data_IF_661996861186
#
_entry.id   IF_661996861186
#
_cell.length_a   1.000
_cell.length_b   1.000
_cell.length_c   1.000
_cell.angle_alpha   90.00
_cell.angle_beta   90.00
_cell.angle_gamma   90.00
#
_symmetry.space_group_name_H-M   'P 1'
#
loop_
_entity.id
_entity.type
_entity.pdbx_description
1 polymer ?
#
# COMPACT_ATOMS: atom_id res chain seq x y z
N UNK A 1 17.44 29.30 16.02
CA UNK A 1 17.12 28.41 16.50
C UNK A 1 15.92 27.98 14.98
N UNK A 2 15.95 27.16 14.59
CA UNK A 2 15.00 26.39 13.40
C UNK A 2 13.87 26.35 14.06
N UNK A 3 12.59 26.42 12.90
CA UNK A 3 11.33 26.30 13.51
C UNK A 3 11.00 25.01 13.41
N UNK A 4 10.04 24.15 14.47
CA UNK A 4 9.98 23.24 14.73
C UNK A 4 8.47 23.25 13.63
N UNK A 5 8.68 22.65 12.53
CA UNK A 5 7.19 22.22 11.39
C UNK A 5 6.74 20.55 11.75
N UNK A 6 6.78 20.20 12.49
CA UNK A 6 6.05 18.63 12.63
C UNK A 6 6.62 18.09 14.01
N UNK A 7 5.76 17.67 14.60
CA UNK A 7 5.58 16.80 15.79
C UNK A 7 7.70 16.99 16.98
N UNK A 8 7.75 17.97 16.84
CA UNK A 8 9.04 18.36 17.38
C UNK A 8 10.51 17.97 16.17
N UNK A 9 10.07 18.09 15.25
CA UNK A 9 10.94 17.74 14.53
C UNK A 9 11.13 19.24 13.48
N UNK A 10 12.38 19.80 13.36
CA UNK A 10 12.74 21.02 12.67
C UNK A 10 13.30 20.40 11.42
N UNK A 11 12.67 21.94 10.48
CA UNK A 11 12.52 21.49 8.81
C UNK A 11 14.07 20.71 8.30
N UNK A 12 14.91 21.32 8.42
CA UNK A 12 16.20 20.54 8.51
C UNK A 12 16.29 18.93 8.28
N UNK A 13 15.66 18.60 9.40
CA UNK A 13 15.44 17.34 9.79
C UNK A 13 14.39 16.08 9.17
N UNK A 14 13.24 16.80 8.47
CA UNK A 14 12.19 16.09 7.85
C UNK A 14 13.04 15.29 6.41
N UNK A 15 13.67 15.83 5.90
CA UNK A 15 14.17 14.99 4.25
C UNK A 15 14.95 13.91 5.62
N UNK A 16 15.87 13.93 6.49
CA UNK A 16 16.24 12.03 6.54
C UNK A 16 15.14 11.46 7.74
N UNK A 17 13.93 11.93 8.36
CA UNK A 17 13.18 11.03 8.99
C UNK A 17 12.14 10.86 8.56
N UNK A 18 12.04 11.76 7.32
CA UNK A 18 10.80 11.39 6.68
C UNK A 18 10.49 10.59 5.23
N UNK A 19 11.57 10.60 4.80
CA UNK A 19 12.19 10.23 3.60
C UNK A 19 13.27 8.90 3.44
N UNK A 20 12.86 7.77 3.92
CA UNK A 20 13.80 6.45 4.41
C UNK A 20 14.64 6.33 3.16
N UNK A 21 14.50 6.50 1.59
CA UNK A 21 15.61 6.21 0.85
C UNK A 21 16.65 6.88 1.15
N UNK A 22 16.61 8.30 1.81
CA UNK A 22 17.96 9.05 2.28
C UNK A 22 18.77 8.67 3.26
N UNK A 23 17.73 8.03 3.91
CA UNK A 23 18.59 7.34 5.16
C UNK A 23 19.24 5.58 4.94
N UNK A 24 18.72 4.99 3.65
CA UNK A 24 19.43 3.74 3.27
C UNK A 24 20.43 3.81 2.16
N UNK A 25 21.54 4.01 2.46
CA UNK A 25 23.10 4.13 1.62
C UNK A 25 23.26 3.13 0.27
N UNK A 26 22.73 2.00 0.54
CA UNK A 26 22.23 1.01 -0.34
C UNK A 26 21.07 0.29 -0.88
N UNK A 27 20.08 1.45 -1.01
CA UNK A 27 18.96 1.05 -1.70
C UNK A 27 18.91 0.35 -2.69
N UNK A 28 19.57 1.57 -3.64
CA UNK A 28 19.74 0.90 -4.93
C UNK A 28 20.19 -0.19 -5.27
N UNK A 29 21.00 -0.91 -4.66
CA UNK A 29 21.70 -2.55 -4.36
C UNK A 29 20.40 -3.41 -4.42
N UNK A 30 19.72 -3.01 -3.36
CA UNK A 30 18.34 -3.57 -2.85
C UNK A 30 17.09 -3.49 -3.73
N UNK A 31 16.99 -2.19 -4.17
CA UNK A 31 15.81 -1.95 -5.31
C UNK A 31 16.44 -3.41 -6.71
N UNK A 32 17.40 -3.06 -7.00
CA UNK A 32 17.78 -3.84 -8.08
C UNK A 32 17.29 -5.71 -7.73
N UNK A 33 18.27 -6.30 -6.29
CA UNK A 33 18.01 -7.64 -6.22
C UNK A 33 16.26 -7.91 -5.79
N UNK A 34 15.90 -7.02 -5.48
CA UNK A 34 14.52 -7.27 -5.57
C UNK A 34 13.57 -7.49 -6.72
N UNK A 35 13.90 -6.37 -7.62
CA UNK A 35 13.53 -6.40 -8.89
C UNK A 35 13.63 -7.44 -9.68
N UNK A 36 14.92 -8.02 -9.76
CA UNK A 36 15.53 -9.37 -10.33
C UNK A 36 14.87 -10.75 -9.94
N UNK A 37 15.01 -10.94 -8.44
CA UNK A 37 13.91 -11.67 -7.83
C UNK A 37 12.31 -11.52 -8.31
N UNK A 38 11.68 -10.75 -8.67
CA UNK A 38 9.83 -10.23 -8.70
C UNK A 38 10.30 -10.34 -10.22
N UNK A 39 10.92 -10.44 -11.02
CA UNK A 39 11.34 -10.71 -12.60
C UNK A 39 10.79 -12.44 -13.04
N UNK A 40 12.06 -13.48 -11.58
CA UNK A 40 11.88 -14.08 -11.95
C UNK A 40 10.81 -15.06 -11.09
N UNK A 41 9.93 -14.38 -10.27
CA UNK A 41 8.69 -14.95 -9.71
C UNK A 41 7.56 -15.23 -10.63
N UNK A 42 7.49 -14.12 -11.49
CA UNK A 42 6.49 -13.95 -12.25
C UNK A 42 6.73 -14.51 -13.77
N UNK A 43 7.80 -14.91 -14.02
CA UNK A 43 7.86 -15.62 -15.01
C UNK A 43 8.16 -17.31 -14.65
N UNK A 44 8.05 -17.93 -13.38
CA UNK A 44 7.75 -19.19 -13.32
C UNK A 44 6.74 -19.51 -12.36
N UNK A 45 5.30 -18.41 -12.20
CA UNK A 45 4.19 -18.68 -11.84
C UNK A 45 3.12 -18.74 -12.58
N UNK A 46 2.18 -19.09 -12.54
CA UNK A 46 0.83 -19.30 -13.27
C UNK A 46 0.16 -17.97 -12.85
N UNK A 47 -0.15 -17.17 -13.87
CA UNK A 47 -1.06 -15.87 -13.38
C UNK A 47 -1.91 -15.67 -14.73
N UNK A 48 -2.42 -14.22 -14.25
CA UNK A 48 -3.39 -13.05 -15.37
C UNK A 48 -2.79 -12.24 -15.01
N UNK A 49 -2.40 -11.80 -16.06
CA UNK A 49 -1.03 -10.30 -15.73
C UNK A 49 -2.12 -9.19 -16.49
N UNK A 50 -1.59 -7.63 -15.44
CA UNK A 50 -2.74 -6.78 -16.14
C UNK A 50 -4.33 -6.78 -16.33
N UNK A 51 -4.49 -7.43 -15.41
CA UNK A 51 -6.39 -7.61 -15.69
C UNK A 51 -6.91 -6.30 -14.92
N UNK A 52 -7.53 -5.49 -16.31
CA UNK A 52 -8.10 -4.47 -15.82
C UNK A 52 -9.07 -4.42 -14.43
N UNK A 53 -8.89 -3.46 -13.51
CA UNK A 53 -10.37 -3.14 -12.47
C UNK A 53 -10.56 -1.48 -12.96
N UNK A 54 -10.44 -0.98 -13.88
CA UNK A 54 -10.72 0.56 -13.76
C UNK A 54 -9.89 0.67 -15.50
N UNK A 55 -10.38 1.91 -15.62
CA UNK A 55 -10.30 2.62 -17.49
C UNK A 55 -8.94 3.21 -17.48
N UNK A 56 -8.40 3.34 -16.76
CA UNK A 56 -6.42 3.89 -16.87
C UNK A 56 -5.86 3.36 -17.14
N UNK A 57 -4.28 2.97 -18.04
CA UNK A 57 -3.73 1.89 -18.39
C UNK A 57 -3.13 1.52 -16.88
N UNK A 58 -3.29 1.95 -15.65
CA UNK A 58 -2.35 1.42 -14.62
C UNK A 58 -3.41 0.92 -13.85
N UNK A 59 -4.60 1.33 -14.50
CA UNK A 59 -5.58 0.49 -13.29
C UNK A 59 -5.96 -0.86 -13.64
N UNK A 60 -4.80 -1.87 -13.33
CA UNK A 60 -4.43 -3.15 -13.70
C UNK A 60 -3.84 -4.13 -12.53
N UNK A 61 -4.33 -5.07 -12.62
CA UNK A 61 -3.69 -6.39 -11.13
C UNK A 61 -2.85 -7.20 -11.84
N UNK A 62 -2.02 -7.62 -11.32
CA UNK A 62 -1.71 -9.18 -11.58
C UNK A 62 -2.18 -10.00 -10.45
N UNK A 63 -3.22 -11.65 -10.61
CA UNK A 63 -3.59 -12.40 -10.13
C UNK A 63 -2.71 -13.62 -10.22
N UNK A 64 -2.34 -13.98 -9.57
CA UNK A 64 -1.05 -15.44 -9.03
C UNK A 64 -2.37 -16.65 -8.45
N UNK A 65 -2.84 -17.09 -8.66
CA UNK A 65 -3.53 -18.14 -8.12
C UNK A 65 -3.17 -19.48 -7.19
N UNK A 66 -3.58 -20.16 -6.08
CA UNK A 66 -3.38 -20.55 -5.47
C UNK A 66 -3.82 -22.14 -6.12
N UNK A 67 -3.10 -23.00 -6.65
CA UNK A 67 -3.05 -24.41 -6.49
C UNK A 67 -4.92 -25.14 -6.33
N UNK A 68 -5.14 -24.50 -5.06
CA UNK A 68 -7.03 -25.07 -5.09
C UNK A 68 -7.83 -24.27 -5.05
N UNK A 69 -8.92 -24.68 -5.67
CA UNK A 69 -10.02 -23.37 -5.56
C UNK A 69 -10.57 -22.87 -4.16
N UNK A 70 -11.01 -21.94 -4.12
CA UNK A 70 -11.70 -21.15 -3.28
C UNK A 70 -10.33 -21.06 -1.82
N UNK A 71 -9.26 -20.53 -2.62
CA UNK A 71 -8.08 -19.93 -1.68
C UNK A 71 -8.75 -18.39 -0.83
N UNK A 72 -7.39 -18.41 0.03
CA UNK A 72 -7.70 -17.29 0.88
C UNK A 72 -7.10 -16.43 0.02
N UNK A 73 -7.38 -14.70 -0.15
CA UNK A 73 -7.05 -14.25 -1.08
C UNK A 73 -6.11 -13.15 -0.28
N UNK A 74 -4.88 -12.85 -0.66
CA UNK A 74 -3.98 -11.40 -0.32
C UNK A 74 -4.09 -10.84 -1.36
N UNK A 75 -4.43 -9.15 -1.71
CA UNK A 75 -4.46 -7.91 -2.00
C UNK A 75 -2.90 -7.24 -1.55
N UNK A 76 -1.92 -7.41 -2.78
CA UNK A 76 -0.86 -6.62 -2.15
C UNK A 76 -0.56 -5.45 -2.54
N UNK A 77 -0.49 -3.94 -1.64
CA UNK A 77 -0.51 -2.60 -2.46
C UNK A 77 0.78 -2.16 -2.36
N UNK A 78 1.82 -1.75 -3.28
CA UNK A 78 2.83 -1.55 -3.40
C UNK A 78 3.32 -0.16 -2.68
N UNK A 79 4.07 0.30 -3.01
CA UNK A 79 5.00 1.65 -1.99
C UNK A 79 5.31 2.42 -3.03
N UNK A 80 5.86 3.48 -2.90
CA UNK A 80 6.87 4.73 -3.51
C UNK A 80 6.29 5.66 -3.41
N UNK A 81 6.06 6.10 -2.27
CA UNK A 81 4.86 7.88 -1.93
C UNK A 81 4.52 8.41 -3.35
N UNK A 82 2.97 7.03 -3.23
CA UNK A 82 2.34 7.57 -4.55
C UNK A 82 2.94 8.22 -5.59
N UNK A 83 4.09 7.89 -6.06
CA UNK A 83 4.81 8.77 -7.28
C UNK A 83 5.93 7.68 -8.23
N UNK A 84 5.75 6.63 -7.66
CA UNK A 84 6.27 5.71 -8.10
C UNK A 84 6.15 4.35 -7.93
N UNK A 85 7.41 3.05 -8.16
CA UNK A 85 7.22 1.79 -7.97
C UNK A 85 5.84 1.00 -8.92
N UNK A 86 6.21 0.09 -9.13
CA UNK A 86 4.75 -0.81 -9.40
C UNK A 86 4.79 -2.04 -8.97
N UNK A 87 3.81 -3.07 -9.68
CA UNK A 87 3.46 -4.31 -9.13
C UNK A 87 4.79 -5.12 -9.26
N UNK A 88 5.01 -4.92 -10.68
CA UNK A 88 5.89 -5.90 -11.03
C UNK A 88 7.18 -6.07 -10.04
N UNK A 89 7.51 -4.63 -9.64
CA UNK A 89 8.83 -4.96 -8.63
C UNK A 89 8.55 -5.58 -7.21
N UNK A 90 6.98 -5.97 -6.93
CA UNK A 90 6.90 -6.51 -6.06
C UNK A 90 6.59 -8.14 -6.31
N UNK A 91 6.49 -8.63 -7.04
CA UNK A 91 6.23 -10.11 -7.15
C UNK A 91 7.28 -11.06 -6.46
N UNK A 92 8.53 -10.77 -6.17
CA UNK A 92 9.70 -11.49 -5.02
C UNK A 92 9.08 -12.37 -4.04
N UNK A 93 7.63 -11.99 -3.21
CA UNK A 93 7.21 -12.59 -1.78
C UNK A 93 6.24 -13.84 -2.71
N UNK A 94 5.83 -13.46 -3.89
CA UNK A 94 4.38 -14.16 -3.90
C UNK A 94 4.46 -15.58 -4.31
N UNK A 95 5.67 -16.15 -4.46
CA UNK A 95 5.58 -17.62 -4.63
C UNK A 95 5.64 -18.12 -2.97
N UNK A 96 5.99 -17.92 -2.11
CA UNK A 96 5.84 -18.39 -0.76
C UNK A 96 4.63 -18.41 -0.04
N UNK A 97 3.87 -17.41 -0.54
CA UNK A 97 2.10 -17.20 -0.13
C UNK A 97 1.70 -18.28 -1.41
N UNK A 98 1.57 -18.03 -2.79
CA UNK A 98 0.85 -19.63 -3.10
C UNK A 98 1.28 -20.65 -2.68
N UNK A 99 2.43 -21.02 -2.59
CA UNK A 99 2.98 -22.23 -1.97
C UNK A 99 2.07 -22.81 -0.65
N UNK A 100 1.75 -21.62 0.34
CA UNK A 100 1.03 -21.78 1.28
C UNK A 100 -0.44 -21.79 1.00
N UNK A 101 -0.81 -21.68 -0.12
CA UNK A 101 -2.41 -22.04 -0.29
C UNK A 101 -3.09 -21.05 -0.77
N UNK A 102 -2.54 -18.81 -0.89
CA UNK A 102 -3.07 -18.66 -1.30
C UNK A 102 -3.28 -17.72 -2.30
N UNK A 103 -4.15 -17.32 -3.17
CA UNK A 103 -4.48 -16.62 -4.28
C UNK A 103 -3.56 -15.14 -3.61
N UNK A 104 -2.75 -14.75 -4.78
CA UNK A 104 -2.19 -13.54 -4.36
C UNK A 104 -2.23 -12.19 -5.86
N UNK A 105 -3.02 -11.05 -5.08
CA UNK A 105 -3.28 -10.56 -6.09
C UNK A 105 -2.45 -8.65 -6.18
N UNK A 106 -1.89 -8.30 -6.99
CA UNK A 106 -0.72 -7.83 -6.86
C UNK A 106 -1.37 -6.44 -7.72
N UNK A 107 -1.65 -5.10 -6.65
CA UNK A 107 -2.06 -4.60 -7.07
C UNK A 107 -1.58 -3.35 -7.90
N UNK A 108 -1.98 -2.77 -8.88
CA UNK A 108 -0.98 -1.43 -9.82
C UNK A 108 -2.14 -0.18 -9.55
N UNK A 109 -1.61 1.07 -9.28
CA UNK A 109 -2.59 2.53 -9.56
C UNK A 109 -1.70 3.68 -10.09
N UNK A 110 -2.38 4.59 -10.67
CA UNK A 110 -2.49 5.93 -10.74
C UNK A 110 -1.39 6.35 -10.03
N UNK A 111 -0.50 7.45 -10.43
CA UNK A 111 0.79 8.23 -9.86
C UNK A 111 0.55 9.34 -9.87
N UNK A 112 1.18 10.17 -8.88
CA UNK A 112 1.40 11.27 -8.68
C UNK A 112 2.72 12.04 -9.55
N UNK A 113 2.68 13.01 -10.55
CA UNK A 113 1.54 14.08 -10.19
C UNK A 113 0.30 14.18 -11.01
N UNK A 114 0.26 12.62 -11.66
CA UNK A 114 -0.75 12.81 -13.00
C UNK A 114 -2.11 12.82 -11.83
N UNK A 115 -2.03 12.40 -11.17
CA UNK A 115 -3.71 12.28 -10.28
C UNK A 115 -3.28 12.36 -8.83
N UNK A 116 -4.11 12.88 -7.89
CA UNK A 116 -3.82 13.02 -6.21
C UNK A 116 -4.15 11.98 -5.81
N UNK A 117 -3.61 11.79 -4.97
CA UNK A 117 -3.74 10.39 -3.14
C UNK A 117 -4.79 10.32 -3.24
N UNK A 118 -6.03 11.23 -3.25
CA UNK A 118 -7.28 11.07 -2.73
C UNK A 118 -7.76 10.10 -3.99
N UNK A 119 -7.25 10.42 -5.24
CA UNK A 119 -7.55 9.37 -5.84
C UNK A 119 -7.10 8.47 -6.41
N UNK A 120 -5.86 8.18 -6.05
CA UNK A 120 -5.39 6.83 -5.73
C UNK A 120 -6.19 6.07 -4.72
N UNK A 121 -6.54 6.63 -3.19
CA UNK A 121 -7.24 5.92 -2.84
C UNK A 121 -8.83 5.56 -3.19
N UNK A 122 -9.27 6.39 -3.89
CA UNK A 122 -10.24 5.87 -4.93
C UNK A 122 -10.34 4.83 -5.63
N UNK A 123 -9.15 4.70 -6.44
CA UNK A 123 -8.81 4.04 -7.30
C UNK A 123 -8.44 2.38 -6.56
N UNK A 124 -7.90 2.77 -5.04
CA UNK A 124 -7.52 0.94 -4.58
C UNK A 124 -8.52 0.57 -4.07
N UNK A 125 -9.64 1.59 -3.44
CA UNK A 125 -11.12 1.15 -3.45
C UNK A 125 -12.09 0.62 -4.13
N UNK A 126 -11.95 1.05 -5.35
CA UNK A 126 -11.85 0.21 -6.67
C UNK A 126 -11.64 -1.19 -6.94
N UNK A 127 -10.61 -1.09 -6.98
CA UNK A 127 -9.76 -2.68 -7.04
C UNK A 127 -10.12 -3.10 -5.74
N UNK A 128 -10.24 -3.17 -4.74
CA UNK A 128 -10.63 -4.05 -3.64
C UNK A 128 -11.99 -4.56 -3.85
N UNK A 129 -13.29 -3.87 -4.13
CA UNK A 129 -14.39 -4.36 -4.66
C UNK A 129 -14.47 -5.04 -5.69
N UNK A 130 -13.66 -4.46 -6.75
CA UNK A 130 -13.39 -5.50 -7.94
C UNK A 130 -12.79 -7.00 -7.73
N UNK A 131 -11.84 -6.65 -6.58
CA UNK A 131 -11.68 -7.92 -6.20
C UNK A 131 -12.57 -9.14 -5.62
N UNK A 132 -13.23 -8.33 -4.56
CA UNK A 132 -14.69 -9.27 -4.42
C UNK A 132 -15.50 -9.52 -4.87
N UNK A 133 -15.94 -8.64 -6.06
CA UNK A 133 -16.64 -9.25 -7.24
C UNK A 133 -16.10 -10.33 -8.36
N UNK A 134 -14.94 -10.30 -8.29
CA UNK A 134 -14.64 -11.44 -9.58
C UNK A 134 -13.54 -12.18 -9.07
N UNK A 135 -13.01 -11.96 -8.31
CA UNK A 135 -11.82 -13.45 -7.56
C UNK A 135 -11.79 -14.78 -7.60
N UNK A 136 -13.45 -15.12 -7.84
CA UNK A 136 -14.03 -16.34 -7.47
C UNK A 136 -13.29 -17.10 -8.81
N UNK A 137 -14.12 -16.61 -10.51
CA UNK A 137 -13.02 -16.82 -11.59
C UNK A 137 -11.49 -16.97 -11.42
N UNK A 138 -10.89 -16.49 -10.76
CA UNK A 138 -9.35 -16.26 -10.65
C UNK A 138 -9.40 -17.85 -9.68
N UNK A 139 -10.22 -18.55 -8.68
CA UNK A 139 -9.86 -19.53 -8.14
C UNK A 139 -9.56 -18.99 -6.33
N UNK A 140 -9.83 -17.68 -6.49
CA UNK A 140 -10.04 -16.93 -4.94
C UNK A 140 -11.39 -17.23 -4.26
N UNK A 141 -11.10 -17.07 -2.94
CA UNK A 141 -12.61 -17.15 -2.16
C UNK A 141 -12.88 -15.73 -1.82
N UNK A 142 -13.53 -14.90 -2.22
CA UNK A 142 -14.12 -13.59 -1.66
C UNK A 142 -14.35 -12.96 -0.49
N UNK A 143 -14.97 -14.40 0.67
CA UNK A 143 -15.28 -13.94 1.52
C UNK A 143 -14.11 -14.32 2.81
N UNK A 144 -12.49 -14.47 2.01
CA UNK A 144 -11.67 -14.78 2.79
C UNK A 144 -10.49 -13.82 2.24
N UNK A 145 -10.90 -12.39 2.00
CA UNK A 145 -9.85 -11.24 1.86
C UNK A 145 -8.99 -10.53 2.62
N UNK A 146 -7.50 -10.70 2.63
CA UNK A 146 -6.80 -10.43 3.26
C UNK A 146 -5.92 -8.91 2.59
N UNK A 147 -5.75 -7.94 2.86
CA UNK A 147 -4.95 -6.59 2.33
C UNK A 147 -3.39 -6.66 2.85
N UNK A 148 -2.42 -6.48 2.23
CA UNK A 148 -1.05 -5.87 2.81
C UNK A 148 -0.78 -5.05 2.06
N UNK A 149 0.36 -4.01 2.32
CA UNK A 149 1.30 -2.99 1.83
C UNK A 149 2.49 -2.25 2.42
N UNK A 150 3.08 -1.92 1.58
CA UNK A 150 4.67 -1.18 2.23
C UNK A 150 4.51 0.32 2.44
N UNK A 151 5.25 1.01 3.13
CA UNK A 151 4.89 2.20 2.57
C UNK A 151 3.90 3.39 2.25
N UNK A 152 4.03 3.82 1.34
CA UNK A 152 2.45 4.35 0.46
C UNK A 152 1.47 3.15 0.47
N UNK A 153 2.05 2.13 0.43
CA UNK A 153 0.65 1.01 0.29
C UNK A 153 0.12 0.79 1.30
N UNK A 154 1.45 1.11 2.62
CA UNK A 154 0.70 1.03 4.12
C UNK A 154 -0.59 1.89 4.28
N UNK A 155 0.03 3.30 4.08
CA UNK A 155 -1.37 3.74 4.28
C UNK A 155 -2.78 4.01 3.03
N UNK A 156 -2.70 3.28 1.83
CA UNK A 156 -3.94 2.66 1.58
C UNK A 156 -3.88 1.41 2.12
N UNK A 157 -3.37 0.60 2.77
CA UNK A 157 -4.07 -0.33 3.32
C UNK A 157 -4.74 0.36 4.94
N UNK A 158 -4.37 1.28 5.64
CA UNK A 158 -5.11 1.97 6.37
C UNK A 158 -6.33 2.72 5.84
N UNK A 159 -6.22 3.16 4.98
CA UNK A 159 -7.63 3.81 4.65
C UNK A 159 -8.51 2.59 3.61
N UNK A 160 -8.29 1.89 3.36
CA UNK A 160 -9.19 0.68 3.28
C UNK A 160 -10.19 -0.02 4.68
N UNK A 161 -9.05 0.40 5.52
CA UNK A 161 -9.53 -0.04 6.74
C UNK A 161 -10.65 1.08 7.33
N UNK A 162 -10.29 2.28 7.23
CA UNK A 162 -11.08 3.08 7.82
C UNK A 162 -12.24 3.36 6.44
N UNK A 163 -12.77 3.30 5.95
CA UNK A 163 -13.95 2.81 4.88
C UNK A 163 -15.26 2.09 5.04
N UNK A 164 -16.24 2.22 4.95
CA UNK A 164 -17.18 2.22 5.26
C UNK A 164 -17.99 1.52 4.06
N UNK A 165 -17.63 0.27 3.64
CA UNK A 165 -17.65 -0.32 2.33
C UNK A 165 -19.34 -0.72 2.67
N UNK A 166 -20.30 -0.91 3.41
CA UNK A 166 -21.85 -1.13 3.45
C UNK A 166 -22.11 0.18 2.46
N UNK A 167 -21.50 1.43 2.37
CA UNK A 167 -22.29 2.44 1.85
C UNK A 167 -22.46 2.17 0.55
N UNK A 168 -21.10 1.54 0.14
CA UNK A 168 -21.30 1.15 -1.45
C UNK A 168 -21.57 -0.52 -1.64
N UNK A 169 -22.31 -1.13 -0.66
CA UNK A 169 -23.37 -2.00 -0.97
C UNK A 169 -22.71 -3.67 -0.60
N UNK A 170 -21.23 -3.25 -0.08
CA UNK A 170 -20.43 -4.26 0.32
C UNK A 170 -20.65 -4.79 1.94
N UNK A 171 -20.26 -5.62 2.07
CA UNK A 171 -19.93 -6.14 3.26
C UNK A 171 -19.32 -5.38 4.30
N UNK A 172 -19.54 -4.84 5.65
CA UNK A 172 -18.97 -4.71 6.52
C UNK A 172 -17.58 -5.27 6.69
N UNK A 173 -17.64 -6.29 6.84
CA UNK A 173 -16.30 -7.05 7.19
C UNK A 173 -15.38 -8.02 6.19
N UNK A 174 -15.86 -6.75 4.84
CA UNK A 174 -15.01 -7.37 3.64
C UNK A 174 -13.58 -7.47 3.62
N UNK A 175 -12.94 -6.95 4.21
CA UNK A 175 -11.48 -7.15 4.78
C UNK A 175 -11.35 -7.91 5.93
N UNK A 176 -10.73 -9.04 5.79
CA UNK A 176 -10.65 -10.37 6.85
C UNK A 176 -9.73 -9.54 8.01
N UNK A 177 -8.53 -9.40 7.63
CA UNK A 177 -7.18 -8.84 8.03
C UNK A 177 -6.57 -8.04 7.22
N UNK A 178 -5.40 -7.34 7.94
CA UNK A 178 -4.51 -6.48 6.89
C UNK A 178 -3.10 -6.25 7.92
N UNK A 179 -2.65 -6.15 6.97
CA UNK A 179 -0.62 -6.17 7.32
C UNK A 179 -0.60 -4.73 6.99
N UNK A 180 0.29 -3.22 7.57
CA UNK A 180 0.38 -2.19 7.31
C UNK A 180 1.70 -2.42 7.67
N UNK A 181 2.73 -2.18 6.87
CA UNK A 181 4.19 -2.45 6.79
C UNK A 181 5.16 -0.87 6.63
N UNK A 182 5.67 -0.18 7.63
CA UNK A 182 6.42 1.12 7.48
C UNK A 182 4.78 2.39 6.71
N UNK A 183 4.02 2.31 7.13
CA UNK A 183 3.03 2.78 6.41
C UNK A 183 2.99 4.51 7.00
N UNK A 184 2.83 5.33 5.59
CA UNK A 184 2.86 6.73 6.02
C UNK A 184 1.35 6.78 6.49
N UNK A 185 0.92 7.32 7.96
CA UNK A 185 0.04 7.42 8.45
C UNK A 185 -0.67 9.23 8.45
N UNK A 186 0.35 9.91 8.75
CA UNK A 186 0.37 11.20 9.02
C UNK A 186 0.65 12.02 7.71
N UNK A 187 0.02 12.31 6.75
CA UNK A 187 0.42 13.09 5.54
C UNK A 187 0.86 14.36 5.95
N UNK A 188 0.81 15.15 7.28
CA UNK A 188 1.04 16.20 7.33
C UNK A 188 3.05 16.33 7.51
N UNK A 189 3.76 15.55 7.85
CA UNK A 189 4.96 15.18 7.44
C UNK A 189 5.49 15.37 6.71
N UNK A 190 4.57 14.53 5.09
CA UNK A 190 4.84 14.86 3.74
C UNK A 190 5.12 16.14 3.35
N UNK A 191 4.06 17.25 3.81
CA UNK A 191 3.93 18.76 3.03
C UNK A 191 5.32 19.49 3.28
N UNK A 192 6.66 18.63 4.43
CA UNK A 192 7.71 19.31 4.46
C UNK A 192 8.76 18.66 4.26
N UNK A 193 8.63 17.62 2.94
CA UNK A 193 9.47 16.98 2.26
C UNK A 193 9.35 17.54 0.88
N UNK A 194 10.72 17.00 0.34
CA UNK A 194 11.14 17.86 -0.95
C UNK A 194 10.24 16.74 -2.07
N UNK A 195 9.74 15.52 -1.71
CA UNK A 195 9.00 14.84 -2.19
C UNK A 195 7.58 15.03 -2.77
N UNK A 196 6.99 16.38 -1.99
CA UNK A 196 5.92 16.74 -1.91
C UNK A 196 5.66 18.13 -3.41
N UNK A 197 7.02 18.48 -4.13
CA UNK A 197 6.75 18.98 -5.32
C UNK A 197 6.14 18.32 -6.19
N UNK A 198 6.08 16.46 -5.95
CA UNK A 198 5.38 15.79 -6.90
C UNK A 198 4.09 15.47 -6.42
N UNK A 199 3.77 15.03 -5.61
CA UNK A 199 2.48 14.94 -4.77
C UNK A 199 1.55 15.53 -4.78
N UNK A 200 2.04 17.32 -4.19
CA UNK A 200 1.49 18.29 -3.92
C UNK A 200 0.24 18.69 -2.81
N UNK A 201 0.52 17.59 -1.82
CA UNK A 201 -0.24 17.79 -0.37
C UNK A 201 -0.61 19.03 -0.24
N UNK A 202 -1.72 19.80 0.46
CA UNK A 202 -1.56 20.91 1.22
C UNK A 202 -2.14 21.01 2.41
N UNK A 203 -1.92 21.83 3.29
CA UNK A 203 -2.59 21.20 4.66
C UNK A 203 -3.95 20.24 4.70
N UNK A 204 -4.93 21.10 4.07
CA UNK A 204 -6.27 20.59 3.96
C UNK A 204 -6.78 18.75 3.20
N UNK A 205 -5.39 18.67 1.75
CA UNK A 205 -5.87 17.15 1.43
C UNK A 205 -4.97 16.18 2.00
N UNK A 206 -4.33 16.90 2.76
CA UNK A 206 -2.79 15.92 3.82
C UNK A 206 -3.77 15.56 4.84
N UNK A 207 -4.80 16.52 5.99
CA UNK A 207 -5.98 15.81 6.20
C UNK A 207 -6.77 15.05 6.29
N UNK A 208 -7.30 15.33 4.76
CA UNK A 208 -8.23 14.62 4.24
C UNK A 208 -8.02 12.76 4.15
N UNK A 209 -6.44 12.91 3.72
CA UNK A 209 -6.03 11.53 3.36
C UNK A 209 -4.86 11.08 4.52
N UNK A 210 -5.39 11.71 5.74
CA UNK A 210 -4.23 11.16 6.94
C UNK A 210 -4.87 9.69 7.67
N UNK A 211 -4.29 8.55 7.86
CA UNK A 211 -5.35 7.15 8.09
C UNK A 211 -5.13 7.41 10.31
N UNK A 212 -4.26 8.77 10.34
CA UNK A 212 -4.31 9.34 11.67
C UNK A 212 -5.91 9.75 12.48
N UNK A 213 -6.28 10.73 11.14
CA UNK A 213 -7.12 11.52 11.47
C UNK A 213 -8.61 10.60 11.30
N UNK A 214 -7.88 9.16 10.50
CA UNK A 214 -9.27 8.38 10.03
C UNK A 214 -8.87 7.07 10.34
N UNK A 215 -9.21 7.05 11.45
CA UNK A 215 -8.62 5.64 11.58
C UNK A 215 -9.63 4.30 11.73
N UNK A 216 -8.96 3.07 11.74
CA UNK A 216 -9.59 2.10 10.86
C UNK A 216 -10.78 1.67 11.48
N UNK A 217 -12.15 1.18 10.95
CA UNK A 217 -13.19 0.95 11.93
C UNK A 217 -12.44 -0.49 12.44
N UNK A 218 -13.00 -0.52 13.64
CA UNK A 218 -13.05 -1.54 14.69
C UNK A 218 -13.29 -3.38 14.32
N UNK A 219 -13.44 -3.53 13.17
CA UNK A 219 -14.07 -4.62 12.26
C UNK A 219 -12.90 -5.98 12.11
N UNK A 220 -11.51 -5.19 11.89
CA UNK A 220 -10.74 -5.97 11.13
C UNK A 220 -9.58 -6.03 11.96
N UNK A 221 -8.68 -6.92 11.81
CA UNK A 221 -7.57 -7.16 12.87
C UNK A 221 -6.66 -6.41 11.87
N UNK A 222 -5.34 -5.59 12.12
CA UNK A 222 -4.53 -4.60 11.40
C UNK A 222 -3.33 -4.77 12.08
N UNK A 223 -2.34 -5.57 11.57
CA UNK A 223 -0.83 -5.15 12.49
C UNK A 223 0.07 -4.33 11.63
N UNK A 224 0.45 -3.42 12.31
CA UNK A 224 1.19 -2.57 11.71
C UNK A 224 2.61 -2.67 12.15
N UNK A 225 3.59 -2.96 11.17
CA UNK A 225 4.81 -3.14 11.28
C UNK A 225 6.05 -2.20 10.60
N UNK A 226 7.05 -2.21 11.19
CA UNK A 226 8.05 -0.90 11.27
C UNK A 226 9.48 -1.39 11.30
N UNK A 227 10.36 -1.52 10.30
CA UNK A 227 11.85 -2.02 10.68
C UNK A 227 12.46 -1.55 11.86
N UNK A 228 13.27 -1.86 12.86
CA UNK A 228 14.08 -1.51 13.90
C UNK A 228 14.97 -0.21 13.54
N UNK A 229 15.03 -0.28 12.74
CA UNK A 229 16.77 0.36 11.68
C UNK A 229 16.10 1.81 10.97
N UNK A 230 14.68 1.93 10.78
CA UNK A 230 14.18 3.18 10.07
C UNK A 230 14.32 4.54 10.95
N UNK A 231 14.37 5.20 10.29
CA UNK A 231 14.56 6.79 11.43
C UNK A 231 13.38 7.09 12.15
N UNK A 232 14.08 7.73 13.18
CA UNK A 232 12.88 7.85 14.00
C UNK A 232 11.84 8.20 13.79
N UNK A 233 11.78 9.66 13.12
CA UNK A 233 9.90 10.32 12.61
C UNK A 233 9.47 8.97 11.82
N UNK A 234 9.82 8.15 11.36
CA UNK A 234 8.95 6.90 10.55
C UNK A 234 8.42 5.44 11.59
N UNK A 235 9.61 5.77 12.54
CA UNK A 235 9.09 4.32 13.11
C UNK A 235 7.82 4.84 14.89
N UNK A 236 8.10 6.26 15.36
CA UNK A 236 7.08 6.77 15.76
C UNK A 236 5.88 7.28 15.18
N UNK A 237 5.97 7.42 13.98
CA UNK A 237 4.64 7.44 12.94
C UNK A 237 3.91 6.55 13.18
N UNK A 238 4.55 5.43 13.12
CA UNK A 238 3.91 4.17 13.21
C UNK A 238 3.47 3.64 14.72
N UNK A 239 4.22 3.58 16.02
CA UNK A 239 3.85 3.89 17.29
C UNK A 239 2.83 4.54 17.60
N UNK A 240 2.93 5.92 16.72
CA UNK A 240 1.46 7.01 17.53
C UNK A 240 0.15 6.55 16.69
N UNK A 241 0.28 5.35 15.49
CA UNK A 241 -0.95 5.02 14.54
C UNK A 241 -1.41 4.16 15.44
N UNK A 242 -0.48 2.91 15.89
CA UNK A 242 -1.24 1.59 16.71
C UNK A 242 -1.68 2.42 17.64
#
# INVERSE_FOLDING_TARGET
MSAIVYKGFQKEEMEFHFNPRAAVPDYPRWAEERSKASLRARRGLKSWLDVPYGNSPRQVMDIFPADKPAAPVLVYIHGGYWRGGSKEDNCHFVEAFVRAGATVVLLEYDLCPSVTVAEIVRQMRSAIAWVYGHISEYGGDPSRLYISGLSAGGHLVAMALAHDWEREGLPRHLIKGAIAISGVYDLDAVIHININEEIRLNPETARENSPFLHPPLPYTPLIVAVGGGEPRGWRQMSEDFF
#
